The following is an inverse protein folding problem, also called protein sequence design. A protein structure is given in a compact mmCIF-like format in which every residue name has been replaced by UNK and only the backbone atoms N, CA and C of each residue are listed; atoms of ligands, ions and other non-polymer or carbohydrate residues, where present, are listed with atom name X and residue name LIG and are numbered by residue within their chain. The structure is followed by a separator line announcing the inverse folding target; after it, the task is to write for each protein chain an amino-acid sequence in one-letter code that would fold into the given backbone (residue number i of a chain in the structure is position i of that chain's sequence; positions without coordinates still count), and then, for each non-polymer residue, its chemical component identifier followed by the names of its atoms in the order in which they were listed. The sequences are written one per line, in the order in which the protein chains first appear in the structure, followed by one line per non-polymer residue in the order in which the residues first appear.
data_IF_646112494795
#
_entry.id   IF_646112494795
#
_cell.length_a   1.000
_cell.length_b   1.000
_cell.length_c   1.000
_cell.angle_alpha   90.00
_cell.angle_beta   90.00
_cell.angle_gamma   90.00
#
_symmetry.space_group_name_H-M   'P 1'
#
loop_
_entity.id
_entity.type
_entity.pdbx_description
1 polymer ?
#
# COMPACT_ATOMS: atom_id res chain seq x y z
N UNK A 1 -32.17 -11.43 -16.66
CA UNK A 1 -32.60 -10.55 -15.07
C UNK A 1 -31.14 -10.10 -14.61
N UNK A 2 -30.77 -8.96 -15.12
CA UNK A 2 -29.46 -8.36 -15.32
C UNK A 2 -29.23 -7.92 -13.70
N UNK A 3 -28.86 -8.33 -12.46
CA UNK A 3 -28.41 -7.54 -11.16
C UNK A 3 -27.35 -6.61 -11.33
N UNK A 4 -27.71 -4.97 -11.19
CA UNK A 4 -27.20 -3.81 -11.39
C UNK A 4 -26.19 -4.15 -10.13
N UNK A 5 -25.29 -4.64 -9.90
CA UNK A 5 -24.52 -4.50 -8.63
C UNK A 5 -24.19 -2.77 -8.38
N UNK A 6 -24.80 -2.60 -7.52
CA UNK A 6 -24.04 -1.19 -6.95
C UNK A 6 -22.71 -0.55 -7.20
N UNK A 7 -22.29 0.20 -7.77
CA UNK A 7 -21.21 0.82 -8.28
C UNK A 7 -20.41 0.87 -6.65
N UNK A 8 -19.26 0.19 -6.35
CA UNK A 8 -18.50 0.44 -5.17
C UNK A 8 -17.00 0.96 -5.61
N UNK A 9 -17.35 1.76 -6.71
CA UNK A 9 -16.21 2.62 -6.71
C UNK A 9 -15.56 3.62 -6.01
N UNK A 10 -16.33 3.69 -5.07
CA UNK A 10 -15.87 4.65 -4.33
C UNK A 10 -15.41 4.57 -2.96
N UNK A 11 -15.64 3.21 -2.63
CA UNK A 11 -14.85 2.52 -1.05
C UNK A 11 -13.41 2.28 -1.53
N UNK A 12 -12.90 2.31 -2.21
CA UNK A 12 -10.92 2.44 -2.83
C UNK A 12 -10.29 3.74 -2.70
N UNK A 13 -10.89 5.46 -3.30
CA UNK A 13 -10.18 5.98 -3.21
C UNK A 13 -9.08 6.69 -2.48
N UNK A 14 -7.54 6.09 -2.33
CA UNK A 14 -6.69 6.43 -1.33
C UNK A 14 -6.48 8.00 -2.13
N UNK A 15 -6.69 8.97 -0.96
CA UNK A 15 -6.50 10.31 -0.56
C UNK A 15 -5.54 10.78 0.15
N UNK A 16 -5.00 11.67 0.20
CA UNK A 16 -3.90 12.26 0.76
C UNK A 16 -2.69 11.02 0.75
N UNK A 17 -1.84 11.43 1.74
CA UNK A 17 -0.61 10.76 1.71
C UNK A 17 0.58 10.32 0.54
N UNK A 18 0.65 11.49 -0.32
CA UNK A 18 1.26 11.16 -1.13
C UNK A 18 3.14 11.36 -0.92
N UNK A 19 3.29 12.20 0.02
CA UNK A 19 4.81 12.23 0.49
C UNK A 19 5.25 10.86 1.04
N UNK A 20 4.35 10.47 1.66
CA UNK A 20 4.65 8.37 2.50
C UNK A 20 4.81 8.19 1.44
N UNK A 21 3.74 7.94 0.19
CA UNK A 21 3.66 6.99 -0.75
C UNK A 21 5.25 7.27 -1.57
N UNK A 22 5.54 8.70 -1.71
CA UNK A 22 6.71 8.64 -2.39
C UNK A 22 7.75 8.09 -1.43
N UNK A 23 7.84 8.58 -0.25
CA UNK A 23 9.35 7.87 0.42
C UNK A 23 9.06 6.42 0.24
N UNK A 24 7.74 5.47 0.71
CA UNK A 24 7.94 3.85 0.56
C UNK A 24 8.19 3.71 -1.11
N UNK A 25 7.62 4.14 -1.93
CA UNK A 25 7.93 4.04 -3.74
C UNK A 25 9.68 4.28 -3.88
N UNK A 26 10.36 5.32 -3.11
CA UNK A 26 11.55 5.35 -2.83
C UNK A 26 12.11 4.01 -2.28
N UNK A 27 11.64 3.86 -1.33
CA UNK A 27 12.60 2.21 -0.56
C UNK A 27 12.02 0.90 -1.48
N UNK A 28 11.05 0.95 -2.28
CA UNK A 28 10.73 -0.11 -3.56
C UNK A 28 11.49 -0.06 -4.01
N UNK A 29 11.80 0.85 -5.05
CA UNK A 29 13.09 1.00 -5.61
C UNK A 29 14.28 0.64 -5.59
N UNK A 30 15.11 1.07 -4.24
CA UNK A 30 15.63 0.58 -3.63
C UNK A 30 15.91 -1.10 -3.66
N UNK A 31 15.19 -1.45 -2.94
CA UNK A 31 14.52 -3.06 -2.69
C UNK A 31 14.90 -3.78 -4.08
N UNK A 32 14.16 -3.02 -5.37
CA UNK A 32 13.81 -3.75 -5.91
C UNK A 32 15.73 -4.00 -7.15
N UNK A 33 16.23 -2.80 -6.73
CA UNK A 33 17.62 -2.62 -7.31
C UNK A 33 18.40 -3.61 -6.47
N UNK A 34 18.34 -4.33 -5.19
CA UNK A 34 18.78 -5.38 -4.52
C UNK A 34 19.66 -4.69 -3.64
N UNK A 35 19.08 -3.35 -3.02
CA UNK A 35 19.51 -2.74 -1.87
C UNK A 35 18.53 -2.86 -0.82
N UNK A 36 18.38 -3.33 -0.24
CA UNK A 36 17.31 -3.80 1.19
C UNK A 36 16.80 -2.89 1.77
N UNK A 37 15.44 -2.63 2.32
CA UNK A 37 15.18 -1.41 3.12
C UNK A 37 14.12 -1.85 4.20
N UNK A 38 14.54 -1.46 5.32
CA UNK A 38 13.33 -1.49 6.36
C UNK A 38 12.47 -0.33 6.55
N UNK A 39 11.29 0.07 6.57
CA UNK A 39 10.27 1.27 6.86
C UNK A 39 9.49 0.93 7.77
N UNK A 40 9.08 1.51 9.19
CA UNK A 40 8.14 1.70 9.69
C UNK A 40 7.10 2.72 9.50
N UNK A 41 5.96 2.60 9.28
CA UNK A 41 4.99 3.32 9.68
C UNK A 41 4.35 3.43 11.42
N UNK A 42 4.88 4.60 11.57
CA UNK A 42 4.25 5.14 12.71
C UNK A 42 2.90 6.05 12.92
N UNK A 43 1.78 6.18 13.71
CA UNK A 43 1.09 7.54 13.84
C UNK A 43 -0.15 7.14 14.43
N UNK A 44 -0.88 7.88 15.01
CA UNK A 44 -2.31 7.44 15.68
C UNK A 44 -3.22 6.47 15.12
N UNK A 45 -3.43 6.05 16.09
CA UNK A 45 -5.01 4.86 16.04
C UNK A 45 -5.89 5.56 14.70
N UNK A 46 -6.11 4.69 13.34
CA UNK A 46 -7.03 4.96 12.33
C UNK A 46 -6.57 5.69 11.41
N UNK A 47 -5.34 6.32 11.37
CA UNK A 47 -4.44 7.38 10.70
C UNK A 47 -4.63 6.72 9.39
N UNK A 48 -4.43 5.49 8.89
CA UNK A 48 -4.59 5.15 7.39
C UNK A 48 -3.41 3.98 7.54
N UNK A 49 -2.14 4.04 8.45
CA UNK A 49 -1.15 3.45 8.10
C UNK A 49 -1.83 1.67 7.72
N UNK A 50 -2.57 0.76 8.15
CA UNK A 50 -2.17 -0.11 7.26
C UNK A 50 -2.95 -0.18 5.74
N UNK A 51 -3.56 0.92 5.15
CA UNK A 51 -4.16 1.31 4.06
C UNK A 51 -3.02 1.61 3.29
N UNK A 52 -1.95 2.55 3.89
CA UNK A 52 -0.88 3.11 3.02
C UNK A 52 0.17 1.98 2.74
N UNK A 53 0.18 0.34 3.71
CA UNK A 53 1.16 -0.10 3.01
C UNK A 53 0.23 -1.32 2.73
N UNK A 54 -0.80 -1.16 2.16
CA UNK A 54 -2.11 -2.06 1.64
C UNK A 54 -1.23 -1.24 -0.11
N UNK A 55 -1.76 -0.25 0.07
CA UNK A 55 -1.25 0.81 -1.28
C UNK A 55 0.06 0.66 -1.78
N UNK A 56 0.98 0.03 -0.79
CA UNK A 56 2.32 0.06 -1.18
C UNK A 56 2.69 -1.51 -2.01
N UNK A 57 1.77 -2.27 -1.16
CA UNK A 57 1.61 -3.63 -1.20
C UNK A 57 1.14 -3.99 -3.04
N UNK A 58 0.16 -3.24 -3.16
CA UNK A 58 -0.21 -3.36 -4.48
C UNK A 58 0.78 -2.73 -6.06
N UNK A 59 1.30 -1.70 -5.77
CA UNK A 59 2.14 -1.04 -6.10
C UNK A 59 3.74 -2.20 -6.25
N UNK A 60 3.88 -2.56 -5.43
CA UNK A 60 5.03 -4.04 -5.54
C UNK A 60 4.82 -4.71 -6.06
N UNK A 61 3.53 -5.48 -6.14
CA UNK A 61 2.60 -6.43 -7.14
C UNK A 61 3.01 -5.93 -8.83
N UNK A 62 2.47 -4.67 -8.90
CA UNK A 62 2.35 -4.50 -10.03
C UNK A 62 3.76 -4.22 -10.47
N UNK A 63 4.89 -4.56 -10.05
CA UNK A 63 6.17 -4.30 -9.97
C UNK A 63 7.34 -5.08 -10.35
N UNK A 64 6.26 -6.37 -10.03
CA UNK A 64 6.70 -7.97 -10.12
C UNK A 64 7.04 -8.09 -8.82
N UNK A 65 7.18 -7.42 -8.10
CA UNK A 65 7.65 -8.25 -6.48
C UNK A 65 6.39 -9.19 -5.95
N UNK A 66 7.22 -9.85 -5.25
CA UNK A 66 6.25 -11.47 -4.12
C UNK A 66 5.84 -9.87 -3.11
N UNK A 67 4.55 -10.12 -2.94
CA UNK A 67 3.96 -8.99 -1.34
C UNK A 67 3.78 -9.94 -0.45
N UNK A 68 3.90 -9.83 0.77
CA UNK A 68 4.13 -11.04 1.63
C UNK A 68 3.34 -10.50 3.07
N UNK A 69 2.47 -10.57 3.55
CA UNK A 69 1.85 -9.90 4.68
C UNK A 69 1.64 -10.76 6.08
N UNK A 70 2.04 -10.33 7.61
CA UNK A 70 1.79 -11.23 8.70
C UNK A 70 1.11 -10.56 9.50
N UNK A 71 0.84 -10.73 10.42
CA UNK A 71 -0.12 -10.35 11.46
C UNK A 71 1.10 -10.78 12.54
N UNK A 72 0.88 -9.92 14.03
CA UNK A 72 1.57 -9.90 15.34
C UNK A 72 0.14 -9.82 16.41
N UNK A 73 -0.36 -10.43 16.77
CA UNK A 73 -1.44 -11.11 18.23
C UNK A 73 -0.85 -10.73 19.09
#
# INVERSE_FOLDING_TARGET
MAEIRPNSDIAQVFVGRRREMAELTSALNDALSGQGRLVMLAGEPGIGKTRTAQELGVLAEQRGAQNLWGRCH
#
